data_IF_425447727475
#
_entry.id   IF_425447727475
#
_cell.length_a   1.000
_cell.length_b   1.000
_cell.length_c   1.000
_cell.angle_alpha   90.00
_cell.angle_beta   90.00
_cell.angle_gamma   90.00
#
_symmetry.space_group_name_H-M   'P 1'
#
loop_
_entity.id
_entity.type
_entity.pdbx_description
1 polymer ?
#
# COMPACT_ATOMS: atom_id res chain seq x y z
N UNK A 1 -14.79 15.81 -8.27
CA UNK A 1 -13.49 15.39 -8.05
C UNK A 1 -13.05 15.75 -9.54
N UNK A 2 -10.86 16.34 -9.13
CA UNK A 2 -10.52 16.65 -10.32
C UNK A 2 -10.88 15.70 -11.54
N UNK A 3 -10.41 15.48 -12.81
CA UNK A 3 -10.07 14.75 -13.78
C UNK A 3 -8.97 14.56 -13.47
N UNK A 4 -8.07 13.35 -13.08
CA UNK A 4 -6.68 13.39 -13.06
C UNK A 4 -6.44 12.71 -14.03
N UNK A 5 -4.96 13.66 -15.04
CA UNK A 5 -4.78 12.17 -15.64
C UNK A 5 -4.42 11.00 -15.93
N UNK A 6 -4.62 10.32 -16.42
CA UNK A 6 -3.97 8.64 -16.13
C UNK A 6 -2.23 8.43 -16.61
N UNK A 7 -1.90 9.19 -17.49
CA UNK A 7 -0.27 9.27 -17.11
C UNK A 7 0.15 9.63 -15.98
N UNK A 8 -0.50 10.15 -14.46
CA UNK A 8 0.06 10.24 -13.86
C UNK A 8 0.48 8.77 -13.18
N UNK A 9 -0.11 7.63 -13.18
CA UNK A 9 -0.59 6.88 -12.83
C UNK A 9 0.06 5.50 -13.67
N UNK A 10 0.66 5.85 -14.40
CA UNK A 10 1.60 5.50 -15.73
C UNK A 10 2.84 4.84 -15.46
N UNK A 11 3.15 4.49 -14.37
CA UNK A 11 4.74 4.39 -14.06
C UNK A 11 5.41 3.79 -14.98
N UNK A 12 6.49 3.93 -15.45
CA UNK A 12 7.41 3.05 -16.45
C UNK A 12 7.77 1.65 -15.94
N UNK A 13 8.02 1.50 -14.45
CA UNK A 13 8.39 0.62 -13.65
C UNK A 13 6.89 -0.97 -13.98
N UNK A 14 5.91 -0.48 -14.05
CA UNK A 14 4.52 -0.95 -14.00
C UNK A 14 4.56 -1.99 -15.41
N UNK A 15 4.92 -1.16 -16.24
CA UNK A 15 5.39 -1.62 -17.95
C UNK A 15 6.65 -2.75 -17.96
N UNK A 16 7.29 -2.28 -17.20
CA UNK A 16 8.27 -3.09 -17.28
C UNK A 16 8.40 -4.45 -16.84
N UNK A 17 7.88 -4.23 -15.41
CA UNK A 17 7.40 -5.94 -14.73
C UNK A 17 5.77 -6.39 -15.37
N UNK A 18 5.83 -5.92 -16.11
CA UNK A 18 4.83 -6.52 -17.05
C UNK A 18 2.97 -6.80 -16.54
N UNK A 19 2.94 -5.22 -15.41
CA UNK A 19 1.45 -5.28 -14.86
C UNK A 19 0.68 -4.61 -16.19
N UNK A 20 -0.56 -4.71 -15.92
CA UNK A 20 -1.38 -3.64 -16.76
C UNK A 20 -2.44 -3.21 -16.08
N UNK A 21 -3.16 -1.76 -16.82
CA UNK A 21 -3.66 -1.14 -16.47
C UNK A 21 -5.17 -1.63 -16.85
N UNK A 22 -5.72 -1.62 -16.02
CA UNK A 22 -7.28 -2.28 -16.45
C UNK A 22 -8.43 -1.31 -15.23
N UNK A 23 -9.48 -1.91 -15.95
CA UNK A 23 -11.00 -1.56 -15.51
C UNK A 23 -11.62 -1.97 -14.17
N UNK A 24 -12.11 -2.14 -13.36
CA UNK A 24 -12.25 -3.71 -12.66
C UNK A 24 -14.29 -3.45 -12.80
N UNK A 25 -14.37 -4.92 -13.32
CA UNK A 25 -15.74 -4.82 -14.25
C UNK A 25 -16.80 -4.62 -13.12
N UNK A 26 -16.83 -4.82 -11.47
CA UNK A 26 -17.42 -4.51 -10.68
C UNK A 26 -17.69 -3.08 -10.42
N UNK A 27 -16.68 -2.74 -9.97
CA UNK A 27 -16.76 -0.93 -9.06
C UNK A 27 -16.51 -0.08 -10.13
N UNK A 28 -15.86 -0.36 -11.40
CA UNK A 28 -15.61 0.53 -12.84
C UNK A 28 -14.28 1.40 -12.46
N UNK A 29 -13.60 1.54 -10.79
CA UNK A 29 -12.29 1.76 -10.72
C UNK A 29 -11.13 1.10 -11.69
N UNK A 30 -10.30 1.88 -11.85
CA UNK A 30 -8.85 1.60 -12.98
C UNK A 30 -8.09 1.15 -11.31
N UNK A 31 -6.99 -0.10 -11.97
CA UNK A 31 -5.90 -0.89 -11.14
C UNK A 31 -4.84 -1.34 -12.15
N UNK A 32 -3.87 -0.94 -11.40
CA UNK A 32 -2.44 -2.07 -12.01
C UNK A 32 -2.15 -3.35 -11.57
N UNK A 33 -3.06 -4.41 -12.11
CA UNK A 33 -2.84 -5.50 -12.07
C UNK A 33 -1.54 -6.46 -13.00
N UNK A 34 -0.97 -7.44 -12.39
CA UNK A 34 -0.57 -8.69 -13.49
C UNK A 34 -1.58 -9.37 -14.19
N UNK A 35 -0.92 -9.87 -15.31
CA UNK A 35 -2.04 -10.38 -16.29
C UNK A 35 -3.29 -11.21 -16.06
N UNK A 36 -3.52 -12.00 -15.41
CA UNK A 36 -4.35 -13.16 -14.54
C UNK A 36 -5.20 -12.21 -13.61
N UNK A 37 -4.95 -11.32 -13.22
CA UNK A 37 -6.00 -10.52 -12.28
C UNK A 37 -6.82 -10.10 -13.09
N UNK A 38 -8.25 -10.10 -12.36
CA UNK A 38 -9.42 -9.72 -13.40
C UNK A 38 -10.12 -9.09 -12.49
N UNK A 39 -10.26 -8.97 -11.28
CA UNK A 39 -10.32 -7.74 -10.17
C UNK A 39 -9.68 -6.84 -9.88
N UNK A 40 -10.12 -5.95 -8.99
CA UNK A 40 -9.19 -4.98 -8.46
C UNK A 40 -8.54 -5.18 -7.00
N UNK A 41 -8.52 -6.58 -6.84
CA UNK A 41 -8.43 -6.98 -5.26
C UNK A 41 -8.96 -6.66 -3.97
N UNK A 42 -9.86 -5.39 -4.29
CA UNK A 42 -10.90 -4.67 -3.02
C UNK A 42 -11.93 -5.61 -2.61
N UNK A 43 -12.64 -5.29 -1.23
CA UNK A 43 -13.50 -5.18 -1.06
C UNK A 43 -14.69 -4.66 -1.43
N UNK A 44 -16.15 -4.89 -2.34
CA UNK A 44 -16.71 -6.43 -2.49
C UNK A 44 -15.92 -6.83 -3.71
N UNK A 45 -15.18 -6.38 -4.34
CA UNK A 45 -14.78 -7.20 -5.90
C UNK A 45 -13.89 -8.61 -5.55
N UNK A 46 -13.16 -8.48 -4.83
CA UNK A 46 -12.26 -9.58 -4.00
C UNK A 46 -12.99 -10.25 -2.64
N UNK A 47 -12.85 -11.28 -2.55
CA UNK A 47 -13.16 -11.96 -1.09
C UNK A 47 -11.70 -12.04 -0.69
N UNK A 48 -11.59 -12.11 0.73
CA UNK A 48 -10.20 -12.38 1.71
C UNK A 48 -9.87 -13.84 1.24
N UNK A 49 -8.99 -14.37 0.72
CA UNK A 49 -8.14 -15.42 0.52
C UNK A 49 -7.01 -16.05 1.84
N UNK A 50 -7.28 -15.22 2.08
CA UNK A 50 -5.15 -15.33 3.06
C UNK A 50 -5.97 -15.86 4.03
N UNK A 51 -7.35 -16.10 4.36
CA UNK A 51 -7.78 -16.96 6.19
C UNK A 51 -7.38 -18.24 5.85
N UNK A 52 -6.56 -18.88 6.65
CA UNK A 52 -6.18 -20.31 6.42
C UNK A 52 -5.05 -20.33 5.33
N UNK A 53 -4.84 -19.41 4.49
CA UNK A 53 -3.70 -19.41 3.89
C UNK A 53 -3.06 -18.19 3.73
N UNK A 54 -1.90 -18.17 4.77
CA UNK A 54 -1.39 -17.08 4.91
C UNK A 54 0.14 -16.73 3.64
N UNK A 55 -0.10 -15.21 3.12
CA UNK A 55 0.18 -14.97 1.76
C UNK A 55 1.93 -14.71 1.81
N UNK A 56 2.68 -14.93 3.70
CA UNK A 56 4.08 -14.66 3.52
C UNK A 56 4.68 -15.95 3.59
N UNK A 57 5.71 -16.11 3.23
CA UNK A 57 6.46 -17.07 3.19
C UNK A 57 7.02 -17.74 4.88
N UNK A 58 6.20 -17.11 5.87
CA UNK A 58 6.74 -17.30 6.86
C UNK A 58 5.51 -16.70 8.24
N UNK A 59 5.62 -16.77 9.35
CA UNK A 59 4.67 -16.12 10.64
C UNK A 59 5.40 -15.58 10.90
N UNK A 60 5.16 -13.80 11.02
CA UNK A 60 5.52 -12.99 12.21
C UNK A 60 4.76 -12.40 13.10
N UNK A 61 5.84 -12.21 14.47
CA UNK A 61 5.06 -11.54 15.52
C UNK A 61 5.18 -9.76 14.75
N UNK A 62 4.21 -9.08 15.66
CA UNK A 62 4.12 -7.07 15.35
C UNK A 62 5.50 -6.85 15.92
N UNK A 63 6.54 -7.17 16.69
CA UNK A 63 8.13 -6.70 16.40
C UNK A 63 8.71 -7.13 15.45
N UNK A 64 8.64 -8.10 15.02
CA UNK A 64 9.46 -9.15 13.74
C UNK A 64 9.02 -8.34 12.43
N UNK A 65 7.73 -8.21 12.24
CA UNK A 65 7.32 -7.51 11.32
C UNK A 65 7.68 -6.07 10.74
N UNK A 66 7.50 -5.17 12.21
CA UNK A 66 8.11 -3.60 11.95
C UNK A 66 9.85 -3.64 12.12
N UNK A 67 10.57 -4.34 12.79
CA UNK A 67 11.96 -4.56 12.38
C UNK A 67 12.56 -5.13 10.92
N UNK A 68 11.46 -5.86 10.33
CA UNK A 68 11.85 -6.15 9.12
C UNK A 68 11.64 -4.77 7.78
N UNK A 69 10.66 -4.21 8.07
CA UNK A 69 10.38 -3.29 7.29
C UNK A 69 11.08 -1.92 7.08
N UNK A 70 11.60 -1.79 8.65
CA UNK A 70 12.66 -0.95 8.55
C UNK A 70 14.14 -1.07 8.38
N UNK A 71 14.74 -2.41 8.23
CA UNK A 71 15.82 -2.82 8.20
C UNK A 71 15.55 -3.06 6.83
N UNK A 72 14.75 -3.03 5.80
CA UNK A 72 14.39 -3.07 4.47
C UNK A 72 14.81 -1.82 3.99
N UNK A 73 14.42 -0.47 4.47
CA UNK A 73 14.66 0.65 4.25
C UNK A 73 16.32 1.11 4.63
N UNK A 74 16.23 0.57 5.33
CA UNK A 74 17.71 1.53 6.10
C UNK A 74 19.21 1.03 5.71
N UNK A 75 18.62 -0.80 5.15
CA UNK A 75 19.77 -1.04 4.32
C UNK A 75 19.96 -0.44 2.75
N UNK A 76 18.87 0.28 2.44
CA UNK A 76 18.78 1.14 1.35
C UNK A 76 18.67 2.75 1.46
N UNK A 77 19.39 3.45 2.33
CA UNK A 77 19.64 4.53 2.69
C UNK A 77 18.75 5.50 3.70
N UNK A 78 17.69 4.52 4.22
CA UNK A 78 16.81 5.41 4.79
C UNK A 78 17.18 5.31 6.29
N UNK A 79 16.95 6.95 6.79
CA UNK A 79 17.34 6.73 8.57
C UNK A 79 15.92 6.34 9.59
N UNK A 80 16.27 5.67 10.27
CA UNK A 80 15.06 5.20 11.36
C UNK A 80 14.87 6.30 12.35
N UNK A 81 13.12 6.41 12.17
CA UNK A 81 12.94 7.48 12.88
C UNK A 81 12.42 7.25 14.10
N UNK A 82 11.96 7.28 15.41
CA UNK A 82 11.37 7.13 16.07
C UNK A 82 9.88 7.25 16.35
N UNK A 83 8.74 6.60 17.02
CA UNK A 83 7.46 7.29 16.38
C UNK A 83 7.08 8.57 17.08
N UNK A 84 6.44 9.87 16.20
CA UNK A 84 6.24 10.22 17.30
C UNK A 84 4.69 10.21 18.23
N UNK A 85 4.35 11.29 19.33
CA UNK A 85 3.31 10.75 19.85
C UNK A 85 2.17 11.05 19.31
N UNK A 86 1.01 9.95 19.91
CA UNK A 86 -0.64 9.77 19.20
C UNK A 86 -1.00 11.10 19.24
N UNK A 87 -0.75 12.19 20.23
CA UNK A 87 -1.33 13.88 19.77
C UNK A 87 -0.15 14.41 19.18
N UNK A 88 -0.78 15.19 18.38
CA UNK A 88 -0.16 15.86 17.20
C UNK A 88 0.48 17.09 18.00
N UNK A 89 1.33 17.06 18.78
CA UNK A 89 1.60 18.68 19.77
C UNK A 89 2.36 19.24 18.95
N UNK A 90 3.11 19.16 17.61
CA UNK A 90 3.14 20.06 16.57
C UNK A 90 2.52 21.02 15.46
N UNK A 91 1.19 20.61 15.32
CA UNK A 91 -0.16 21.35 15.02
C UNK A 91 -1.12 21.42 15.52
N UNK A 92 -2.02 22.48 14.80
CA UNK A 92 -2.90 22.83 15.67
C UNK A 92 -4.72 22.79 14.67
N UNK A 93 -4.32 21.85 13.65
CA UNK A 93 -5.76 21.66 13.11
C UNK A 93 -6.12 20.34 13.24
N UNK A 94 -5.66 19.24 13.57
CA UNK A 94 -5.55 17.82 13.89
C UNK A 94 -5.59 17.59 15.53
N UNK A 95 -6.13 16.93 16.53
CA UNK A 95 -5.76 16.66 17.76
C UNK A 95 -4.77 15.20 17.57
N UNK A 96 -4.96 14.19 16.73
CA UNK A 96 -4.24 13.08 17.00
C UNK A 96 -3.26 12.96 15.43
N UNK A 97 -3.29 11.83 15.97
CA UNK A 97 -1.63 11.08 14.67
C UNK A 97 -2.61 10.23 13.99
N UNK A 98 -2.95 10.43 12.41
CA UNK A 98 -3.86 9.73 12.01
C UNK A 98 -3.36 9.02 10.42
N UNK A 99 -2.08 9.88 10.22
CA UNK A 99 -0.95 8.85 9.25
C UNK A 99 0.61 9.58 9.18
N UNK A 100 1.31 8.81 8.98
CA UNK A 100 2.49 8.99 9.16
C UNK A 100 2.85 9.92 8.59
N UNK A 101 2.24 10.87 7.68
CA UNK A 101 2.94 12.19 6.90
C UNK A 101 1.98 13.50 7.57
N UNK A 102 1.29 13.31 9.00
CA UNK A 102 0.67 14.24 9.30
C UNK A 102 1.78 14.78 10.38
#
# INVERSE_FOLDING_TARGET
MPEINPEEFALPYFREIGFIRRKCPSCKSNYWAAPDQTTCGEVPCAPYSFIGNPPTKQRYSLAEMRIQFMDYFATRGHTRIKPYPIVARWRNDVYLVGASIY
#
